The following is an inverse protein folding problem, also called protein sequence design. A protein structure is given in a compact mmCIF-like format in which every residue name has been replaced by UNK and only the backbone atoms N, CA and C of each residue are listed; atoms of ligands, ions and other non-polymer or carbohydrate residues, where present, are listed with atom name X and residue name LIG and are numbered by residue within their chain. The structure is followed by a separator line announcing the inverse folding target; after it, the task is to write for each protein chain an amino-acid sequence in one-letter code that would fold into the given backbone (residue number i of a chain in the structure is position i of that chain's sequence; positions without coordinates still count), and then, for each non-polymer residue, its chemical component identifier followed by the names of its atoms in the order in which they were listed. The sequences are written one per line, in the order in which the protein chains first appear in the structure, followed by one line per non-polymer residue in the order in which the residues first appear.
data_IF_488939513382
#
_entry.id   IF_488939513382
#
_cell.length_a   1.000
_cell.length_b   1.000
_cell.length_c   1.000
_cell.angle_alpha   90.00
_cell.angle_beta   90.00
_cell.angle_gamma   90.00
#
_symmetry.space_group_name_H-M   'P 1'
#
loop_
_entity.id
_entity.type
_entity.pdbx_description
1 polymer ?
#
# COMPACT_ATOMS: atom_id res chain seq x y z
N UNK A 1 2.98 21.31 17.59
CA UNK A 1 2.50 20.23 16.06
C UNK A 1 2.04 21.04 14.63
N UNK A 2 1.61 21.98 15.10
CA UNK A 2 1.21 22.93 13.47
C UNK A 2 2.35 23.54 13.14
N UNK A 3 3.21 24.01 13.56
CA UNK A 3 4.87 24.02 13.66
C UNK A 3 5.66 23.09 12.38
N UNK A 4 5.84 22.38 13.21
CA UNK A 4 6.28 20.97 13.40
C UNK A 4 5.54 20.36 11.54
N UNK A 5 4.37 20.24 11.24
CA UNK A 5 3.92 20.24 9.91
C UNK A 5 4.21 20.99 8.93
N UNK A 6 4.78 22.41 9.30
CA UNK A 6 5.07 23.60 8.63
C UNK A 6 6.22 23.47 7.90
N UNK A 7 7.04 22.82 8.69
CA UNK A 7 8.31 22.83 8.29
C UNK A 7 8.85 21.57 7.75
N UNK A 8 7.95 20.64 7.07
CA UNK A 8 7.95 20.04 6.74
C UNK A 8 8.80 19.98 4.86
N UNK A 9 9.24 19.51 4.31
CA UNK A 9 10.16 20.02 3.29
C UNK A 9 9.18 20.15 1.94
N UNK A 10 8.18 19.24 1.80
CA UNK A 10 6.99 19.30 1.06
C UNK A 10 5.73 20.84 1.67
N UNK A 11 5.76 21.39 2.62
CA UNK A 11 5.16 22.26 2.75
C UNK A 11 5.29 23.82 2.12
N UNK A 12 4.43 24.25 1.91
CA UNK A 12 4.42 25.65 1.46
C UNK A 12 4.68 26.77 2.88
N UNK A 13 4.58 26.05 3.69
CA UNK A 13 5.22 26.88 5.26
C UNK A 13 3.76 27.64 5.93
N UNK A 14 4.18 28.41 7.13
CA UNK A 14 3.31 29.00 7.86
C UNK A 14 2.09 29.88 6.72
N UNK A 15 2.40 30.92 5.92
CA UNK A 15 1.83 31.61 5.41
C UNK A 15 0.83 30.69 4.65
N UNK A 16 0.69 29.10 3.86
CA UNK A 16 0.17 28.45 3.61
C UNK A 16 -1.21 28.24 4.25
N UNK A 17 -0.81 27.75 5.72
CA UNK A 17 -1.86 27.17 6.23
C UNK A 17 -2.76 28.15 6.84
N UNK A 18 -4.25 27.61 6.90
CA UNK A 18 -5.34 27.98 7.44
C UNK A 18 -5.56 27.34 8.82
N UNK A 19 -5.37 28.61 9.50
CA UNK A 19 -5.31 28.32 11.21
C UNK A 19 -6.37 29.32 11.89
N UNK A 20 -7.26 29.09 12.22
CA UNK A 20 -8.18 30.16 13.05
C UNK A 20 -7.52 30.81 14.13
N UNK A 21 -6.74 29.96 14.77
CA UNK A 21 -6.33 30.78 16.34
C UNK A 21 -5.28 31.33 15.94
N UNK A 22 -4.26 31.28 14.85
CA UNK A 22 -3.09 32.73 14.56
C UNK A 22 -4.22 34.07 14.26
N UNK A 23 -5.03 34.02 13.56
CA UNK A 23 -6.36 35.47 13.53
C UNK A 23 -6.53 36.14 13.98
N UNK A 24 -7.07 34.87 15.32
CA UNK A 24 -7.51 35.22 17.06
C UNK A 24 -7.07 35.78 17.98
N UNK A 25 -5.50 35.12 17.28
CA UNK A 25 -4.17 35.83 18.81
C UNK A 25 -4.10 37.15 18.37
N UNK A 26 -4.04 37.32 16.84
CA UNK A 26 -4.07 38.77 16.16
C UNK A 26 -5.22 39.75 16.74
N UNK A 27 -6.52 39.56 16.41
CA UNK A 27 -7.73 39.92 16.67
C UNK A 27 -7.51 40.36 18.37
N UNK A 28 -7.57 39.50 19.16
CA UNK A 28 -7.08 39.87 20.86
C UNK A 28 -6.01 40.46 21.55
N UNK A 29 -5.24 40.52 20.10
CA UNK A 29 -3.94 41.70 20.71
C UNK A 29 -4.50 42.65 20.52
N UNK A 30 -5.34 43.15 19.57
CA UNK A 30 -5.69 44.31 19.44
C UNK A 30 -6.90 44.84 20.70
N UNK A 31 -7.41 44.39 21.49
CA UNK A 31 -8.69 43.99 22.67
C UNK A 31 -7.78 43.81 23.79
N UNK A 32 -7.42 44.99 24.37
CA UNK A 32 -6.03 44.83 25.69
C UNK A 32 -7.49 44.84 26.79
N UNK A 33 -8.41 44.46 26.96
CA UNK A 33 -9.78 44.39 27.92
C UNK A 33 -10.40 42.82 27.80
N UNK A 34 -9.54 41.90 27.69
CA UNK A 34 -9.83 40.69 27.76
C UNK A 34 -9.80 40.23 28.96
N UNK A 35 -10.45 39.64 29.79
CA UNK A 35 -10.30 38.97 31.28
C UNK A 35 -10.48 37.54 31.08
N UNK A 36 -11.11 37.05 30.41
CA UNK A 36 -11.11 36.01 29.48
C UNK A 36 -10.79 35.56 28.25
N UNK A 37 -9.87 35.16 27.35
CA UNK A 37 -9.64 35.60 25.99
C UNK A 37 -11.02 34.22 25.28
N UNK A 38 -10.98 33.37 25.93
CA UNK A 38 -12.01 32.59 25.19
C UNK A 38 -13.25 33.23 24.93
N UNK A 39 -13.99 33.93 25.79
CA UNK A 39 -15.35 34.97 25.63
C UNK A 39 -15.54 35.52 24.53
N UNK A 40 -14.50 36.24 23.77
CA UNK A 40 -14.48 36.89 23.29
C UNK A 40 -14.90 35.87 21.27
N UNK A 41 -14.62 34.50 21.83
CA UNK A 41 -14.44 33.50 20.92
C UNK A 41 -15.64 34.09 19.46
N UNK A 42 -17.25 33.94 20.30
CA UNK A 42 -18.38 34.21 19.60
C UNK A 42 -18.13 35.48 19.07
N UNK A 43 -18.08 36.54 19.43
CA UNK A 43 -17.76 37.94 18.96
C UNK A 43 -16.73 37.35 17.27
N UNK A 44 -15.81 36.64 17.56
CA UNK A 44 -14.85 36.89 16.44
C UNK A 44 -15.30 35.99 15.63
N UNK A 45 -16.13 34.83 15.48
CA UNK A 45 -16.57 34.19 14.89
C UNK A 45 -17.75 34.66 13.96
N UNK A 46 -18.79 35.49 14.45
CA UNK A 46 -19.30 36.20 13.87
C UNK A 46 -19.10 37.89 12.93
N UNK A 47 -17.95 37.92 13.43
CA UNK A 47 -17.38 39.10 12.58
C UNK A 47 -17.62 38.90 11.28
N UNK A 48 -17.89 39.43 10.21
CA UNK A 48 -17.68 39.71 8.69
C UNK A 48 -16.35 38.50 8.32
N UNK A 49 -14.97 38.93 8.74
CA UNK A 49 -13.59 38.86 8.35
C UNK A 49 -13.40 37.38 8.63
N UNK A 50 -14.24 37.04 10.04
CA UNK A 50 -13.68 35.72 10.29
C UNK A 50 -14.74 34.57 10.34
N UNK A 51 -15.75 35.17 9.67
CA UNK A 51 -17.01 33.92 8.99
C UNK A 51 -17.03 32.23 8.38
N UNK A 52 -15.74 32.60 7.85
CA UNK A 52 -15.39 31.42 7.59
C UNK A 52 -15.20 30.05 8.25
N UNK A 53 -14.45 30.51 9.58
CA UNK A 53 -13.99 29.55 10.92
C UNK A 53 -15.05 29.02 11.40
N UNK A 54 -16.27 29.71 11.50
CA UNK A 54 -17.51 29.37 12.00
C UNK A 54 -17.65 27.62 11.68
N UNK A 55 -17.77 27.59 10.70
CA UNK A 55 -18.05 26.11 10.18
C UNK A 55 -16.85 25.48 10.69
N UNK A 56 -15.87 25.78 11.03
CA UNK A 56 -14.66 24.98 11.44
C UNK A 56 -14.12 24.65 12.91
N UNK A 57 -14.66 25.67 13.77
CA UNK A 57 -14.79 25.68 15.26
C UNK A 57 -15.56 25.38 15.47
N UNK A 58 -16.00 24.02 16.51
CA UNK A 58 -17.16 23.81 17.01
C UNK A 58 -16.69 23.81 19.17
N UNK A 59 -17.22 25.14 19.37
CA UNK A 59 -17.46 25.22 21.05
C UNK A 59 -18.53 25.40 21.35
N UNK A 60 -18.78 25.05 22.79
CA UNK A 60 -19.88 25.23 23.58
C UNK A 60 -19.64 25.96 24.89
N UNK A 61 -20.69 26.83 25.58
CA UNK A 61 -20.23 27.07 26.90
C UNK A 61 -20.85 26.26 27.48
N UNK A 62 -19.90 26.18 29.31
CA UNK A 62 -20.55 25.37 30.14
C UNK A 62 -21.25 25.41 31.17
N UNK A 63 -22.19 24.55 31.70
CA UNK A 63 -23.46 25.34 32.54
C UNK A 63 -22.57 25.59 33.60
N UNK A 64 -21.98 25.22 34.08
CA UNK A 64 -21.74 25.11 35.29
C UNK A 64 -20.60 26.05 35.62
N UNK A 65 -19.66 26.38 34.66
CA UNK A 65 -18.64 27.68 35.28
C UNK A 65 -18.84 28.65 33.99
N UNK A 66 -19.69 28.64 32.90
CA UNK A 66 -20.13 29.69 32.55
C UNK A 66 -18.86 30.10 31.62
N UNK A 67 -18.05 29.26 31.38
CA UNK A 67 -16.47 29.03 30.92
C UNK A 67 -16.94 28.54 29.55
N UNK A 68 -16.54 29.43 28.55
CA UNK A 68 -16.53 28.89 27.16
C UNK A 68 -15.27 27.77 26.39
N UNK A 69 -15.74 26.41 26.61
CA UNK A 69 -14.67 25.82 26.33
C UNK A 69 -14.73 24.94 24.54
N UNK A 70 -13.93 25.00 24.19
CA UNK A 70 -13.06 24.55 22.66
C UNK A 70 -13.14 23.00 22.46
N UNK A 71 -14.06 22.12 21.52
CA UNK A 71 -14.75 20.76 21.76
C UNK A 71 -14.01 20.59 20.93
N UNK A 72 -14.33 21.01 19.15
CA UNK A 72 -13.13 20.50 17.91
C UNK A 72 -12.55 21.74 17.59
N UNK A 73 -11.44 21.86 16.57
CA UNK A 73 -11.12 22.34 15.20
C UNK A 73 -10.71 21.90 13.74
N UNK A 74 -11.20 22.21 12.89
CA UNK A 74 -10.35 21.99 11.47
C UNK A 74 -9.59 23.23 10.86
N UNK A 75 -8.10 22.72 10.65
CA UNK A 75 -7.16 22.99 9.90
C UNK A 75 -7.00 22.81 8.70
N UNK A 76 -6.38 23.94 8.12
CA UNK A 76 -5.73 23.45 6.59
C UNK A 76 -4.36 23.71 6.39
N UNK A 77 -3.54 22.84 5.71
CA UNK A 77 -2.11 22.97 5.24
C UNK A 77 -2.07 22.39 3.93
N UNK A 78 -1.26 23.42 2.94
CA UNK A 78 -0.54 22.73 1.98
C UNK A 78 0.41 22.50 1.42
N UNK A 79 0.65 20.98 1.03
CA UNK A 79 1.62 20.44 0.58
C UNK A 79 2.09 20.58 -1.28
N UNK A 80 2.85 21.03 -1.36
CA UNK A 80 3.57 21.23 -2.99
C UNK A 80 4.19 19.21 -3.56
N UNK A 81 3.38 18.71 -3.94
CA UNK A 81 4.15 17.37 -4.27
C UNK A 81 4.58 17.74 -5.78
N UNK A 82 5.08 16.95 -6.26
CA UNK A 82 5.28 16.49 -8.02
C UNK A 82 4.33 15.60 -8.82
N UNK A 83 3.31 14.94 -7.85
CA UNK A 83 2.34 14.15 -8.00
C UNK A 83 3.26 12.84 -8.47
N UNK A 84 4.25 12.57 -7.69
CA UNK A 84 4.56 11.11 -7.71
C UNK A 84 3.51 10.35 -6.61
N UNK A 85 3.14 9.35 -7.23
CA UNK A 85 2.35 8.52 -5.82
C UNK A 85 3.53 8.20 -4.71
N UNK A 86 4.75 7.52 -4.93
CA UNK A 86 5.38 7.30 -4.06
C UNK A 86 5.74 8.81 -2.56
N UNK A 87 5.91 9.66 -3.56
CA UNK A 87 6.33 11.45 -2.56
C UNK A 87 4.84 11.35 -2.09
N UNK A 88 3.62 11.37 -2.74
CA UNK A 88 2.55 11.15 -1.66
C UNK A 88 2.29 10.62 -0.74
N UNK A 89 2.60 9.41 -0.89
CA UNK A 89 2.19 8.24 0.25
C UNK A 89 3.70 8.34 1.54
N UNK A 90 5.05 8.36 1.01
CA UNK A 90 5.57 9.30 2.16
C UNK A 90 4.68 10.36 3.08
N UNK A 91 4.57 11.02 1.83
CA UNK A 91 4.15 12.38 3.36
C UNK A 91 2.94 11.92 3.65
N UNK A 92 1.88 11.35 3.35
CA UNK A 92 0.70 11.27 3.88
C UNK A 92 1.47 10.13 5.24
N UNK A 93 2.17 8.99 5.24
CA UNK A 93 2.43 8.44 6.11
C UNK A 93 3.19 9.23 7.30
N UNK A 94 4.42 9.95 6.91
CA UNK A 94 4.52 10.96 7.70
C UNK A 94 4.13 11.97 8.44
N UNK A 95 3.24 12.46 7.88
CA UNK A 95 2.11 13.09 8.51
C UNK A 95 1.01 12.17 9.66
N UNK A 96 1.20 11.25 9.24
CA UNK A 96 -0.05 10.60 10.21
C UNK A 96 1.05 9.76 11.51
N UNK A 97 2.60 9.50 11.27
CA UNK A 97 3.47 9.28 12.45
C UNK A 97 3.55 10.74 13.42
N UNK A 98 3.58 12.19 12.62
CA UNK A 98 3.50 13.19 13.23
C UNK A 98 2.60 13.20 14.14
N UNK A 99 1.21 12.81 13.57
CA UNK A 99 -0.54 12.88 14.51
C UNK A 99 -0.43 11.71 15.63
N UNK A 100 0.58 10.79 15.43
CA UNK A 100 0.97 9.98 16.06
C UNK A 100 1.55 10.13 17.70
N UNK A 101 2.38 10.97 17.11
CA UNK A 101 3.46 11.32 18.09
C UNK A 101 2.80 12.53 19.14
N UNK A 102 1.61 13.09 18.93
CA UNK A 102 0.80 13.79 19.40
C UNK A 102 -0.63 13.38 19.76
N UNK A 103 -0.74 12.30 20.70
CA UNK A 103 -2.03 11.85 20.77
C UNK A 103 -2.90 12.62 21.24
N UNK A 104 -2.01 13.27 22.73
CA UNK A 104 -2.84 14.28 23.48
C UNK A 104 -4.10 14.96 22.50
N UNK A 105 -3.95 15.35 21.33
CA UNK A 105 -4.80 16.24 20.07
C UNK A 105 -6.10 15.05 19.87
N UNK A 106 -5.70 13.80 19.57
CA UNK A 106 -6.46 12.99 18.93
C UNK A 106 -6.98 13.92 17.54
N UNK A 107 -5.83 13.43 16.19
CA UNK A 107 -5.75 14.04 15.57
C UNK A 107 -6.31 13.19 14.26
N UNK A 108 -6.57 13.63 13.53
CA UNK A 108 -7.27 12.87 12.41
C UNK A 108 -6.72 13.61 11.09
N UNK A 109 -6.01 13.14 10.16
CA UNK A 109 -5.62 13.51 9.11
C UNK A 109 -6.26 13.50 7.76
N UNK A 110 -7.04 14.53 7.36
CA UNK A 110 -7.68 14.19 6.14
C UNK A 110 -7.54 14.43 4.74
N UNK A 111 -7.72 13.88 4.23
CA UNK A 111 -6.94 14.36 2.42
C UNK A 111 -8.75 13.89 1.46
N UNK A 112 -8.16 14.47 0.15
CA UNK A 112 -9.30 14.24 -0.51
C UNK A 112 -8.74 12.88 -0.81
N UNK A 113 -9.34 11.74 -1.65
CA UNK A 113 -8.94 10.57 -2.11
C UNK A 113 -7.98 9.95 -0.75
N UNK A 114 -8.42 9.72 0.28
CA UNK A 114 -7.47 8.75 1.85
C UNK A 114 -7.57 7.54 1.59
N UNK A 115 -8.49 7.10 1.09
CA UNK A 115 -8.97 5.48 0.94
C UNK A 115 -7.64 5.05 -0.27
N UNK A 116 -6.91 5.73 -0.96
CA UNK A 116 -6.09 5.17 -2.10
C UNK A 116 -4.36 5.33 -1.33
N UNK A 117 -4.57 6.50 -0.84
CA UNK A 117 -2.82 6.63 0.53
C UNK A 117 -3.04 5.46 1.43
N UNK A 118 -4.04 5.12 2.10
CA UNK A 118 -4.17 4.46 2.80
C UNK A 118 -3.82 2.84 2.17
N UNK A 119 -4.60 2.24 0.73
CA UNK A 119 -4.31 0.83 0.03
C UNK A 119 -2.42 1.20 0.07
N UNK A 120 -2.22 2.23 -0.96
CA UNK A 120 -0.96 2.57 -1.15
C UNK A 120 0.48 1.99 0.17
N UNK A 121 0.01 3.10 1.74
CA UNK A 121 0.49 2.86 2.38
C UNK A 121 0.18 1.39 2.84
N UNK A 122 -0.20 0.15 2.57
CA UNK A 122 -0.62 -0.75 3.31
C UNK A 122 0.08 -2.31 1.97
N UNK A 123 0.18 -1.96 1.07
CA UNK A 123 0.58 -2.83 -0.42
C UNK A 123 1.84 -3.36 -0.03
N UNK A 124 2.89 -3.16 0.56
CA UNK A 124 4.01 -4.05 0.75
C UNK A 124 4.08 -4.80 2.28
N UNK A 125 3.61 -4.28 3.15
CA UNK A 125 3.48 -5.35 4.32
C UNK A 125 2.35 -6.38 3.98
N UNK A 126 1.49 -6.08 3.37
CA UNK A 126 0.75 -7.10 2.73
C UNK A 126 1.15 -7.70 1.70
N UNK A 127 1.38 -7.27 0.98
CA UNK A 127 2.48 -8.75 -0.19
C UNK A 127 3.37 -9.48 0.55
N UNK A 128 4.47 -8.81 1.38
CA UNK A 128 5.11 -9.40 2.23
C UNK A 128 4.57 -11.11 2.97
N UNK A 129 3.69 -10.40 3.68
CA UNK A 129 2.18 -11.14 4.67
C UNK A 129 1.60 -12.08 3.74
N UNK A 130 1.10 -11.87 2.20
CA UNK A 130 0.52 -12.92 1.61
C UNK A 130 1.63 -14.15 1.17
N UNK A 131 2.51 -13.32 0.31
CA UNK A 131 3.83 -13.88 -0.07
C UNK A 131 4.08 -15.56 0.87
N UNK A 132 4.36 -14.94 2.25
CA UNK A 132 5.08 -15.41 2.96
C UNK A 132 4.17 -16.50 3.94
N UNK A 133 2.60 -15.95 4.04
CA UNK A 133 1.54 -16.80 4.03
C UNK A 133 1.63 -18.13 2.67
N UNK A 134 1.47 -18.03 1.67
CA UNK A 134 1.71 -18.64 0.51
C UNK A 134 2.15 -19.79 0.61
N UNK A 135 3.79 -19.30 0.39
CA UNK A 135 5.06 -20.20 0.69
C UNK A 135 5.03 -21.08 1.70
N UNK A 136 4.23 -20.49 3.00
CA UNK A 136 4.45 -21.23 4.07
C UNK A 136 3.27 -22.76 3.57
N UNK A 137 1.99 -21.93 2.96
CA UNK A 137 0.59 -22.91 2.27
C UNK A 137 1.37 -24.18 1.59
N UNK A 138 2.39 -23.85 0.66
CA UNK A 138 2.91 -24.64 -0.41
C UNK A 138 3.73 -25.67 0.28
N UNK A 139 4.65 -25.17 1.37
CA UNK A 139 5.38 -25.93 2.26
C UNK A 139 4.22 -27.13 2.47
N UNK A 140 3.11 -26.31 3.52
CA UNK A 140 2.59 -27.52 3.88
C UNK A 140 1.55 -28.41 2.89
N UNK A 141 1.46 -28.13 1.80
CA UNK A 141 0.59 -28.64 0.85
C UNK A 141 1.58 -30.15 0.19
N UNK A 142 3.03 -29.51 0.24
CA UNK A 142 4.23 -30.41 -0.28
C UNK A 142 3.91 -31.82 0.83
N UNK A 143 4.29 -31.09 1.88
CA UNK A 143 4.74 -32.08 3.22
C UNK A 143 3.52 -33.24 3.53
N UNK A 144 2.04 -32.82 2.99
CA UNK A 144 0.71 -33.69 2.97
C UNK A 144 0.57 -34.46 2.15
N UNK A 145 1.29 -34.08 0.28
CA UNK A 145 1.02 -35.02 -0.17
C UNK A 145 2.14 -36.13 -0.85
N UNK A 146 3.14 -35.80 -0.12
CA UNK A 146 4.42 -36.47 -0.23
C UNK A 146 4.77 -37.17 1.37
N UNK A 147 5.30 -38.29 0.90
CA UNK A 147 4.97 -39.32 2.56
C UNK A 147 6.40 -39.27 2.79
N UNK A 148 7.66 -39.09 1.99
CA UNK A 148 8.78 -38.48 2.03
C UNK A 148 9.58 -37.06 2.38
N UNK A 149 9.77 -36.86 3.76
CA UNK A 149 10.13 -35.37 3.95
C UNK A 149 11.59 -35.10 3.80
N UNK A 150 12.48 -35.92 3.11
CA UNK A 150 14.29 -35.53 2.57
C UNK A 150 13.15 -34.77 1.29
N UNK A 151 12.42 -35.11 0.48
CA UNK A 151 11.43 -35.11 -1.26
C UNK A 151 10.85 -33.64 -1.16
N UNK A 152 10.63 -33.94 -0.23
CA UNK A 152 9.17 -32.26 0.53
C UNK A 152 10.18 -31.43 0.64
N UNK A 153 11.62 -31.62 1.28
CA UNK A 153 12.47 -30.65 1.44
C UNK A 153 13.07 -29.81 0.25
N UNK A 154 13.62 -30.60 -1.19
CA UNK A 154 13.82 -30.34 -2.17
C UNK A 154 12.82 -29.43 -3.08
N UNK A 155 11.65 -29.91 -3.11
CA UNK A 155 10.73 -29.42 -3.33
C UNK A 155 10.23 -28.21 -3.31
N UNK A 156 10.58 -28.08 -1.97
CA UNK A 156 9.75 -26.82 -1.30
C UNK A 156 10.69 -25.97 -1.88
N UNK A 157 12.07 -26.15 -1.76
CA UNK A 157 13.50 -25.54 -2.04
C UNK A 157 13.15 -24.78 -3.74
N UNK A 158 12.85 -25.89 -4.48
CA UNK A 158 12.76 -25.67 -5.91
C UNK A 158 11.35 -24.64 -6.14
N UNK A 159 10.48 -24.87 -5.03
CA UNK A 159 8.91 -23.75 -5.30
C UNK A 159 9.77 -22.79 -4.32
N UNK A 160 10.23 -22.48 -3.77
CA UNK A 160 10.72 -21.11 -3.18
C UNK A 160 11.78 -20.18 -4.33
N UNK A 161 12.44 -21.19 -4.95
CA UNK A 161 13.49 -20.68 -5.61
C UNK A 161 13.07 -19.88 -7.19
N UNK A 162 11.41 -20.68 -7.43
CA UNK A 162 10.85 -19.84 -8.35
C UNK A 162 10.25 -18.70 -8.20
N UNK A 163 9.35 -18.88 -6.67
CA UNK A 163 8.94 -17.56 -6.32
C UNK A 163 10.01 -16.24 -6.20
N UNK A 164 10.99 -16.76 -5.80
CA UNK A 164 11.96 -15.49 -5.62
C UNK A 164 12.63 -14.88 -7.01
N UNK A 165 12.21 -16.14 -7.61
CA UNK A 165 13.35 -15.48 -9.35
C UNK A 165 12.02 -14.60 -9.63
N UNK A 166 10.73 -14.72 -9.61
CA UNK A 166 9.67 -13.93 -10.07
C UNK A 166 9.65 -12.27 -9.61
N UNK A 167 9.85 -12.35 -8.26
CA UNK A 167 10.18 -11.08 -7.34
C UNK A 167 11.36 -10.50 -8.14
N UNK A 168 12.25 -11.35 -7.66
CA UNK A 168 13.56 -10.50 -8.22
C UNK A 168 13.81 -10.31 -9.78
N UNK A 169 12.82 -11.02 -10.81
CA UNK A 169 12.49 -10.46 -12.13
C UNK A 169 11.77 -9.09 -12.66
N UNK A 170 10.88 -8.89 -11.65
CA UNK A 170 9.99 -7.61 -11.10
C UNK A 170 11.03 -6.32 -10.99
N UNK A 171 11.58 -7.19 -9.79
CA UNK A 171 12.70 -6.06 -9.06
C UNK A 171 13.79 -5.56 -10.38
N UNK A 172 14.42 -6.06 -11.16
CA UNK A 172 15.19 -5.76 -11.99
C UNK A 172 14.97 -5.11 -13.43
N UNK A 173 13.58 -5.55 -13.98
CA UNK A 173 12.55 -4.70 -14.30
C UNK A 173 12.40 -3.41 -13.80
N UNK A 174 12.26 -3.07 -12.70
CA UNK A 174 12.13 -1.89 -12.18
C UNK A 174 10.54 -1.52 -11.97
N UNK A 175 9.94 -2.30 -11.80
CA UNK A 175 8.46 -2.52 -11.28
C UNK A 175 8.24 -2.06 -10.50
N UNK A 176 7.27 -0.81 -10.26
CA UNK A 176 6.74 -0.72 -8.67
C UNK A 176 6.06 -0.83 -8.65
N UNK A 177 6.05 -1.24 -6.85
CA UNK A 177 5.23 -1.88 -6.01
C UNK A 177 3.61 -1.30 -6.13
N UNK A 178 2.53 -1.75 -6.39
CA UNK A 178 1.45 -1.30 -6.91
C UNK A 178 0.17 -2.18 -6.30
N UNK A 179 -0.88 -2.23 -6.74
CA UNK A 179 -2.20 -3.32 -6.09
C UNK A 179 -2.04 -4.10 -7.36
N UNK A 180 -1.89 -3.37 -8.64
CA UNK A 180 -2.49 -4.44 -9.64
C UNK A 180 -0.66 -5.88 -9.92
N UNK A 181 0.67 -5.26 -9.71
CA UNK A 181 2.17 -6.02 -9.42
C UNK A 181 1.71 -6.63 -8.47
N UNK A 182 0.87 -6.33 -6.85
CA UNK A 182 0.82 -7.33 -5.97
C UNK A 182 -0.29 -8.42 -6.36
N UNK A 183 -1.27 -8.24 -7.34
CA UNK A 183 -2.09 -9.45 -7.48
C UNK A 183 -1.35 -10.18 -8.48
N UNK A 184 -0.33 -9.79 -9.63
CA UNK A 184 0.77 -10.19 -10.25
C UNK A 184 1.51 -11.46 -9.93
N UNK A 185 1.70 -10.84 -8.86
CA UNK A 185 2.86 -11.46 -7.81
C UNK A 185 2.22 -12.85 -7.25
N UNK A 186 1.33 -12.49 -6.82
CA UNK A 186 0.16 -13.37 -6.08
C UNK A 186 -0.09 -14.91 -6.94
N UNK A 187 -0.46 -14.43 -8.25
CA UNK A 187 -1.04 -15.66 -9.23
C UNK A 187 0.19 -16.13 -9.65
N UNK A 188 1.51 -15.65 -9.74
CA UNK A 188 2.47 -15.86 -9.97
C UNK A 188 2.92 -17.42 -9.24
N UNK A 189 2.43 -17.12 -8.14
CA UNK A 189 2.62 -18.15 -6.59
C UNK A 189 2.09 -19.30 -7.40
N UNK A 190 1.08 -19.47 -7.69
CA UNK A 190 -0.02 -20.25 -7.72
C UNK A 190 0.15 -21.33 -9.09
N UNK A 191 1.25 -20.85 -10.04
CA UNK A 191 1.98 -22.05 -10.94
C UNK A 191 2.61 -23.23 -10.50
N UNK A 192 3.72 -22.65 -9.21
CA UNK A 192 4.68 -23.44 -9.00
C UNK A 192 3.70 -24.94 -8.25
N UNK A 193 2.94 -24.73 -7.56
CA UNK A 193 2.03 -25.40 -7.21
C UNK A 193 1.11 -26.17 -7.64
N UNK A 194 0.49 -25.54 -8.62
CA UNK A 194 -0.12 -26.44 -9.72
C UNK A 194 1.01 -27.98 -10.40
N UNK A 195 2.18 -27.35 -10.76
CA UNK A 195 3.07 -27.83 -11.30
C UNK A 195 3.78 -29.35 -10.17
N UNK A 196 3.89 -28.39 -9.17
CA UNK A 196 4.49 -29.39 -7.96
C UNK A 196 3.11 -30.87 -7.93
N UNK A 197 1.78 -30.19 -7.84
CA UNK A 197 0.78 -31.59 -7.51
C UNK A 197 0.18 -32.23 -8.97
N UNK A 198 0.89 -32.09 -10.33
CA UNK A 198 0.39 -33.18 -10.77
C UNK A 198 2.11 -33.35 -11.20
N UNK A 199 3.05 -33.32 -10.84
CA UNK A 199 4.29 -34.09 -11.09
C UNK A 199 4.28 -34.98 -9.80
N UNK A 200 3.69 -34.83 -8.78
CA UNK A 200 3.64 -35.80 -7.36
C UNK A 200 2.70 -36.71 -7.64
N UNK A 201 1.51 -36.68 -8.28
CA UNK A 201 0.58 -37.34 -8.43
C UNK A 201 0.98 -38.39 -9.51
N UNK A 202 1.53 -37.73 -10.39
CA UNK A 202 1.65 -39.04 -11.61
C UNK A 202 2.58 -39.66 -11.06
N UNK A 203 3.82 -39.26 -10.35
CA UNK A 203 5.19 -40.20 -10.11
C UNK A 203 4.68 -40.92 -8.72
N UNK A 204 3.50 -40.88 -7.95
CA UNK A 204 2.92 -41.75 -7.06
C UNK A 204 1.90 -43.08 -7.91
N UNK A 205 1.23 -42.40 -8.69
CA UNK A 205 0.59 -43.48 -9.44
C UNK A 205 1.47 -44.90 -9.99
N UNK A 206 2.66 -44.22 -10.79
CA UNK A 206 4.00 -45.33 -11.38
C UNK A 206 3.92 -46.54 -10.63
N UNK A 207 3.91 -47.59 -11.19
CA UNK A 207 4.14 -49.02 -10.63
C UNK A 207 5.79 -49.09 -9.89
N UNK A 208 5.53 -49.78 -8.72
CA UNK A 208 6.56 -49.65 -7.23
C UNK A 208 7.81 -50.17 -7.74
N UNK A 209 7.35 -51.33 -8.73
CA UNK A 209 8.73 -52.41 -9.50
C UNK A 209 9.63 -51.31 -10.66
N UNK A 210 9.15 -50.04 -10.81
CA UNK A 210 10.05 -49.61 -11.76
C UNK A 210 11.12 -49.03 -11.08
N UNK A 211 12.64 -48.66 -11.50
CA UNK A 211 14.07 -48.21 -10.75
C UNK A 211 12.98 -46.37 -10.61
N UNK A 212 14.24 -45.65 -10.03
CA UNK A 212 13.45 -44.52 -9.79
C UNK A 212 13.71 -43.69 -11.11
N UNK A 213 14.90 -43.81 -11.63
CA UNK A 213 15.06 -43.47 -12.96
C UNK A 213 14.58 -43.66 -14.42
N UNK A 214 13.43 -44.96 -14.13
CA UNK A 214 12.48 -45.20 -15.34
C UNK A 214 11.28 -44.39 -14.72
N UNK A 215 10.76 -44.20 -13.61
CA UNK A 215 9.75 -43.31 -13.32
C UNK A 215 10.20 -41.78 -13.34
N UNK A 216 11.31 -41.48 -13.51
CA UNK A 216 11.50 -39.96 -13.89
C UNK A 216 11.81 -39.72 -15.16
N UNK A 217 12.30 -40.81 -15.85
CA UNK A 217 11.89 -39.98 -17.46
C UNK A 217 10.45 -40.34 -17.73
N UNK A 218 9.47 -41.27 -17.57
CA UNK A 218 7.65 -41.33 -17.90
C UNK A 218 7.83 -40.19 -17.42
N UNK A 219 7.18 -40.03 -16.30
CA UNK A 219 7.10 -38.88 -15.60
C UNK A 219 7.12 -37.94 -16.69
N UNK A 220 8.83 -37.27 -16.93
CA UNK A 220 9.07 -36.25 -17.73
C UNK A 220 8.22 -36.07 -19.29
N UNK A 221 8.04 -37.69 -19.74
CA UNK A 221 7.57 -37.68 -20.50
C UNK A 221 6.02 -37.66 -20.92
N UNK A 222 5.71 -37.51 -19.71
CA UNK A 222 3.99 -37.60 -19.71
C UNK A 222 3.90 -36.46 -19.28
N UNK A 223 4.26 -35.71 -18.27
CA UNK A 223 3.98 -34.25 -17.67
C UNK A 223 4.57 -33.08 -18.53
N UNK A 224 5.76 -33.20 -19.36
CA UNK A 224 6.14 -32.03 -19.70
C UNK A 224 5.75 -31.61 -20.88
N UNK A 225 4.71 -31.92 -21.61
CA UNK A 225 3.98 -31.63 -23.00
C UNK A 225 2.92 -31.06 -22.75
N UNK A 226 1.87 -31.36 -21.53
CA UNK A 226 0.96 -30.58 -21.29
C UNK A 226 1.27 -29.08 -20.22
N UNK A 227 2.39 -29.39 -19.87
CA UNK A 227 3.05 -28.30 -18.50
C UNK A 227 3.63 -27.11 -20.42
N UNK A 228 4.04 -27.25 -21.08
CA UNK A 228 4.44 -26.66 -22.32
C UNK A 228 3.58 -25.98 -22.94
N UNK A 229 2.69 -26.98 -22.98
CA UNK A 229 1.20 -26.21 -23.72
C UNK A 229 0.56 -25.32 -22.70
N UNK A 230 -0.13 -25.80 -21.91
CA UNK A 230 -0.38 -24.52 -20.86
C UNK A 230 0.49 -23.58 -20.28
N UNK A 231 1.75 -23.56 -20.63
CA UNK A 231 2.61 -22.07 -20.18
C UNK A 231 2.56 -21.38 -21.73
N UNK A 232 3.00 -21.86 -22.41
CA UNK A 232 2.61 -21.35 -24.41
C UNK A 232 1.33 -20.72 -24.49
N UNK A 233 0.35 -21.55 -23.89
CA UNK A 233 -1.41 -20.87 -24.30
C UNK A 233 -1.77 -20.02 -23.25
N UNK A 234 -0.92 -19.59 -21.67
CA UNK A 234 -0.69 -18.50 -21.16
C UNK A 234 -0.26 -17.56 -21.44
N UNK A 235 0.87 -17.52 -22.26
CA UNK A 235 1.82 -16.62 -22.65
C UNK A 235 1.24 -15.79 -24.33
N UNK A 236 0.65 -16.80 -24.67
CA UNK A 236 -0.53 -16.53 -26.11
C UNK A 236 -1.45 -15.63 -25.46
N UNK A 237 -2.28 -16.28 -24.45
CA UNK A 237 -3.08 -15.59 -23.95
C UNK A 237 -3.04 -14.26 -22.97
N UNK A 238 -1.87 -13.81 -23.11
CA UNK A 238 -1.32 -12.70 -22.12
C UNK A 238 -0.35 -11.29 -23.48
N UNK A 239 -0.16 -11.77 -24.41
CA UNK A 239 0.54 -11.76 -25.42
C UNK A 239 -0.07 -9.94 -26.28
N UNK A 240 -1.74 -10.36 -26.11
CA UNK A 240 -2.42 -9.52 -26.78
C UNK A 240 -2.35 -8.37 -25.65
N UNK A 241 -2.28 -8.13 -24.23
CA UNK A 241 -2.55 -6.76 -23.64
C UNK A 241 -1.29 -6.20 -23.32
N UNK A 242 0.16 -6.52 -24.01
CA UNK A 242 0.88 -5.98 -24.48
C UNK A 242 1.06 -4.95 -25.74
N UNK A 243 0.09 -5.23 -26.57
CA UNK A 243 -0.42 -4.36 -27.65
C UNK A 243 -1.47 -2.59 -27.17
N UNK A 244 -2.09 -3.54 -26.14
CA UNK A 244 -2.89 -2.53 -25.50
C UNK A 244 -2.65 -1.20 -24.77
N UNK A 245 -2.43 -0.14 -25.31
CA UNK A 245 -1.84 1.56 -24.99
C UNK A 245 -2.73 1.68 -23.68
N UNK A 246 -2.17 0.76 -22.50
CA UNK A 246 -3.29 1.35 -21.15
C UNK A 246 -1.88 1.49 -20.05
N UNK A 247 -2.58 2.10 -19.07
CA UNK A 247 -1.38 2.27 -18.08
C UNK A 247 -1.44 1.25 -17.28
N UNK A 248 -2.10 0.19 -16.89
CA UNK A 248 -2.15 -1.13 -16.32
C UNK A 248 -1.19 -2.12 -16.92
N UNK A 249 -0.90 -2.31 -18.62
CA UNK A 249 -0.08 -2.80 -19.27
C UNK A 249 1.22 -2.30 -19.49
N UNK A 250 1.75 -1.07 -19.41
CA UNK A 250 2.64 -0.33 -19.68
C UNK A 250 3.64 -1.07 -17.89
N UNK A 251 2.78 -1.09 -17.32
CA UNK A 251 3.16 -1.41 -15.56
C UNK A 251 3.02 -3.13 -16.02
N UNK A 252 2.57 -3.85 -16.18
CA UNK A 252 2.59 -5.92 -16.62
C UNK A 252 3.56 -5.94 -17.26
N UNK A 253 4.17 -4.98 -18.68
CA UNK A 253 5.41 -5.46 -19.76
C UNK A 253 6.43 -4.86 -19.40
N UNK A 254 6.47 -4.25 -18.27
CA UNK A 254 7.56 -3.51 -18.20
C UNK A 254 8.43 -2.29 -19.48
N UNK A 255 7.24 -2.11 -20.13
CA UNK A 255 7.92 -0.85 -21.23
C UNK A 255 7.89 0.21 -20.27
N UNK A 256 8.65 1.16 -19.41
CA UNK A 256 8.92 2.12 -19.04
C UNK A 256 9.87 3.18 -19.92
N UNK A 257 10.74 2.18 -20.47
CA UNK A 257 11.93 2.48 -21.37
C UNK A 257 12.09 3.39 -22.73
N UNK A 258 10.80 3.12 -23.79
CA UNK A 258 10.87 3.60 -24.54
C UNK A 258 10.21 4.79 -24.76
N UNK A 259 9.24 5.53 -24.13
CA UNK A 259 9.02 7.26 -24.38
C UNK A 259 9.32 7.62 -23.98
N UNK A 260 10.74 8.07 -23.35
CA UNK A 260 11.55 9.58 -22.90
C UNK A 260 12.63 9.93 -24.09
N UNK A 261 11.72 9.52 -25.17
CA UNK A 261 12.61 9.52 -26.84
C UNK A 261 10.79 10.41 -27.65
N UNK A 262 10.48 10.78 -27.56
CA UNK A 262 9.83 11.69 -27.98
C UNK A 262 8.99 12.40 -27.02
#
# INVERSE_FOLDING_TARGET
MVSKMEQMPQSRGSMSSFLWLRDYMMYTQNDRNLSQPLDALDTFLNSYQYRAYANTVRWYKDVQTGATVLNRFLFQTYYATKGQWEEVTALVNSLRTLAQHYQQFNVTIFISESFVWDQFISIPDNTIQTVGVGVLCMLAMSALFIPHMHSVFWIGLTLLSMDLGVIGGLSLWGVTLDPVSMINIIMSLDFPVEYAAHVCHCFYRMPDHWSNEQKLVELLGNVAWPLLQGGTAALLATLPLGFVPSYVIRFCCGEEHLVSMQ
#
